data_IF_005885845770
#
_entry.id   IF_005885845770
#
_cell.length_a   1.000
_cell.length_b   1.000
_cell.length_c   1.000
_cell.angle_alpha   90.00
_cell.angle_beta   90.00
_cell.angle_gamma   90.00
#
_symmetry.space_group_name_H-M   'P 1'
#
loop_
_entity.id
_entity.type
_entity.pdbx_description
1 polymer ?
#
# COMPACT_ATOMS: atom_id res chain seq x y z
N UNK A 1 13.23 7.56 8.31
CA UNK A 1 11.93 7.56 9.44
C UNK A 1 11.30 6.39 10.02
N UNK A 2 9.96 6.74 10.81
CA UNK A 2 9.79 5.05 11.89
C UNK A 2 9.05 4.41 10.98
N UNK A 3 8.34 4.29 9.69
CA UNK A 3 7.93 3.55 8.89
C UNK A 3 8.65 2.99 8.03
N UNK A 4 8.28 1.39 8.09
CA UNK A 4 9.16 0.18 7.48
C UNK A 4 8.03 -0.08 5.83
N UNK A 5 9.18 -0.79 5.38
CA UNK A 5 8.27 -1.40 4.07
C UNK A 5 7.55 -2.93 4.87
N UNK A 6 5.74 -2.85 4.39
CA UNK A 6 5.41 -3.74 4.53
C UNK A 6 4.18 -2.97 5.89
N UNK A 7 4.35 -1.76 6.08
CA UNK A 7 3.16 -1.41 6.53
C UNK A 7 2.25 -0.74 6.15
N UNK A 8 0.98 -0.83 6.62
CA UNK A 8 -0.06 -0.36 6.43
C UNK A 8 -0.44 0.92 6.78
N UNK A 9 -0.64 2.11 6.09
CA UNK A 9 -0.38 3.75 7.35
C UNK A 9 -1.59 4.17 6.29
N UNK A 10 -2.09 4.81 7.20
CA UNK A 10 -3.32 6.18 6.99
C UNK A 10 -2.29 7.19 6.60
N UNK A 11 -2.57 7.92 5.36
CA UNK A 11 -1.62 8.93 4.65
C UNK A 11 -2.75 9.95 3.97
N UNK A 12 -2.03 11.05 3.65
CA UNK A 12 -2.88 12.13 2.63
C UNK A 12 -2.30 11.62 1.38
N UNK A 13 -2.70 10.64 0.58
CA UNK A 13 -2.39 9.92 -0.84
C UNK A 13 -2.89 10.83 -2.11
N UNK A 14 -2.01 11.54 -3.07
CA UNK A 14 -2.45 12.10 -3.97
C UNK A 14 -2.88 11.36 -5.20
N UNK A 15 -4.18 12.15 -5.59
CA UNK A 15 -4.95 11.38 -6.44
C UNK A 15 -4.40 11.51 -7.67
N UNK A 16 -4.80 10.38 -8.74
CA UNK A 16 -3.76 11.24 -9.98
C UNK A 16 -4.79 12.08 -11.17
N UNK A 17 -6.49 11.90 -10.47
CA UNK A 17 -7.31 13.10 -11.08
C UNK A 17 -8.14 13.89 -10.43
N UNK A 18 -7.52 14.27 -8.92
CA UNK A 18 -7.94 15.49 -8.42
C UNK A 18 -6.27 16.12 -7.86
N UNK A 19 -7.14 17.45 -7.87
CA UNK A 19 -6.24 18.43 -7.20
C UNK A 19 -5.96 18.77 -5.75
N UNK A 20 -6.67 18.12 -5.17
CA UNK A 20 -6.44 17.57 -3.13
C UNK A 20 -6.12 15.82 -3.31
N UNK A 21 -5.34 15.97 -1.99
CA UNK A 21 -5.09 14.60 -1.78
C UNK A 21 -6.05 14.73 -0.69
N UNK A 22 -6.36 12.99 -0.70
CA UNK A 22 -7.69 12.25 0.46
C UNK A 22 -6.74 11.48 0.97
N UNK A 23 -7.27 11.07 2.38
CA UNK A 23 -6.91 9.89 3.72
C UNK A 23 -6.76 8.91 2.64
N UNK A 24 -5.99 7.90 2.66
CA UNK A 24 -6.65 6.75 2.13
C UNK A 24 -5.26 5.46 2.83
N UNK A 25 -5.85 4.14 2.99
CA UNK A 25 -4.97 3.37 3.57
C UNK A 25 -3.61 3.32 2.31
N UNK A 26 -2.64 3.21 2.50
CA UNK A 26 -1.63 2.36 1.57
C UNK A 26 -0.67 2.01 2.15
N UNK A 27 0.59 1.42 1.55
CA UNK A 27 1.45 0.61 2.30
C UNK A 27 2.77 0.63 1.76
N UNK A 28 3.47 0.59 2.33
CA UNK A 28 5.06 1.18 2.22
C UNK A 28 5.44 0.26 0.89
N UNK A 29 6.29 0.64 0.41
CA UNK A 29 6.80 -0.37 -0.73
C UNK A 29 8.00 -0.23 -0.20
N UNK A 30 9.09 1.32 -0.25
CA UNK A 30 10.00 1.83 -0.81
C UNK A 30 10.69 0.84 0.70
N UNK A 31 12.37 0.11 0.05
CA UNK A 31 13.12 -0.29 0.64
C UNK A 31 13.37 0.10 2.20
N UNK A 32 13.70 -0.64 2.82
CA UNK A 32 14.04 -0.20 4.27
C UNK A 32 15.36 0.53 4.72
N UNK A 33 16.15 0.52 3.73
CA UNK A 33 17.80 1.02 4.10
C UNK A 33 17.09 2.40 3.63
N UNK A 34 16.81 2.65 2.46
CA UNK A 34 16.46 3.92 2.21
C UNK A 34 14.93 4.84 3.18
N UNK A 35 14.30 4.03 3.64
CA UNK A 35 13.02 4.18 4.48
C UNK A 35 13.77 5.18 6.09
N UNK A 36 14.99 4.96 6.55
CA UNK A 36 15.97 5.20 7.54
C UNK A 36 16.15 6.23 6.96
N UNK A 37 17.01 6.56 5.60
CA UNK A 37 18.12 7.83 5.60
C UNK A 37 17.08 9.02 4.78
N UNK A 38 15.91 8.34 4.63
CA UNK A 38 15.13 9.87 3.74
C UNK A 38 13.51 9.99 5.00
N UNK A 39 13.14 11.35 4.57
CA UNK A 39 11.56 11.82 5.41
C UNK A 39 10.76 11.57 4.79
N UNK A 40 10.86 10.80 3.13
CA UNK A 40 9.78 10.53 1.90
C UNK A 40 9.82 9.03 1.76
N UNK A 41 9.03 8.09 1.82
CA UNK A 41 8.72 6.95 1.03
C UNK A 41 7.68 6.55 -0.39
N UNK A 42 8.19 5.44 -0.47
CA UNK A 42 7.26 5.20 -1.42
C UNK A 42 5.89 4.04 -1.12
N UNK A 43 4.62 4.31 -1.89
CA UNK A 43 3.43 3.63 -0.99
C UNK A 43 2.71 3.00 -2.39
N UNK A 44 1.97 2.19 -1.91
CA UNK A 44 1.05 1.70 -2.92
C UNK A 44 -0.48 1.90 -2.41
N UNK A 45 -1.28 2.56 -3.46
CA UNK A 45 -2.77 2.62 -2.86
C UNK A 45 -3.61 1.58 -1.95
N UNK A 46 -4.48 1.41 -1.39
CA UNK A 46 -5.34 0.34 -0.88
C UNK A 46 -6.61 0.76 -1.50
N UNK A 47 -7.20 0.63 -2.17
CA UNK A 47 -8.65 1.07 -2.62
C UNK A 47 -10.26 -0.24 -2.45
N UNK A 48 -11.03 0.31 -2.44
CA UNK A 48 -12.29 -0.86 -2.28
C UNK A 48 -12.45 -1.05 -3.61
N UNK A 49 -12.11 -0.31 -4.89
CA UNK A 49 -12.43 -0.84 -6.43
C UNK A 49 -11.64 -1.72 -6.71
N UNK A 50 -12.62 -3.09 -6.99
CA UNK A 50 -11.93 -3.95 -7.16
C UNK A 50 -12.44 -4.50 -8.91
N UNK A 51 -12.67 -3.89 -9.57
CA UNK A 51 -12.93 -3.89 -11.32
C UNK A 51 -11.97 -4.78 -11.60
N UNK A 52 -10.55 -4.28 -11.38
CA UNK A 52 -9.11 -4.81 -11.54
C UNK A 52 -8.50 -6.01 -10.66
N UNK A 53 -9.46 -6.06 -10.07
CA UNK A 53 -9.16 -7.36 -9.12
C UNK A 53 -7.97 -8.46 -9.21
N UNK A 54 -8.48 -9.10 -10.62
CA UNK A 54 -7.39 -10.01 -11.44
C UNK A 54 -6.48 -9.72 -12.00
N UNK A 55 -6.14 -8.62 -12.02
CA UNK A 55 -4.65 -8.08 -12.49
C UNK A 55 -3.88 -8.29 -12.11
N UNK A 56 -2.58 -8.77 -12.37
CA UNK A 56 -1.28 -9.37 -11.73
C UNK A 56 -0.54 -7.85 -10.67
N UNK A 57 -0.99 -7.04 -11.32
CA UNK A 57 -0.68 -6.01 -10.33
C UNK A 57 -1.35 -5.53 -9.18
N UNK A 58 -2.36 -6.10 -8.47
CA UNK A 58 -3.05 -5.88 -7.96
C UNK A 58 -2.90 -7.14 -6.61
N UNK A 59 -3.13 -7.12 -5.57
CA UNK A 59 -3.34 -7.94 -4.14
C UNK A 59 -4.61 -7.77 -3.58
N UNK A 60 -5.71 -8.72 -3.67
CA UNK A 60 -6.63 -8.75 -3.13
C UNK A 60 -6.34 -8.77 -1.26
N UNK A 61 -7.21 -8.07 -0.85
CA UNK A 61 -7.58 -8.22 0.92
C UNK A 61 -8.84 -8.72 1.18
N UNK A 62 -9.20 -10.00 1.43
CA UNK A 62 -10.39 -10.12 1.87
C UNK A 62 -10.34 -9.85 3.11
N UNK A 63 -11.70 -8.44 3.41
CA UNK A 63 -11.79 -8.32 4.79
C UNK A 63 -12.22 -9.16 6.07
N UNK A 64 -13.35 -10.34 5.59
CA UNK A 64 -13.57 -11.25 6.32
C UNK A 64 -11.97 -12.45 6.79
N UNK A 65 -11.50 -12.21 5.78
CA UNK A 65 -10.01 -13.62 6.19
C UNK A 65 -9.47 -13.05 7.36
N UNK A 66 -8.77 -13.94 7.91
CA UNK A 66 -8.17 -13.72 9.56
C UNK A 66 -7.25 -12.67 8.76
N UNK A 67 -6.21 -12.67 7.68
CA UNK A 67 -5.28 -11.82 7.09
C UNK A 67 -5.64 -10.39 7.31
N UNK A 68 -7.24 -10.19 6.03
CA UNK A 68 -7.47 -8.91 6.50
C UNK A 68 -8.58 -8.66 7.22
N UNK A 69 -8.82 -9.20 8.88
CA UNK A 69 -9.20 -8.59 10.06
C UNK A 69 -8.05 -7.68 10.78
N UNK A 70 -6.67 -8.37 10.50
CA UNK A 70 -6.01 -7.66 11.33
C UNK A 70 -5.25 -6.37 10.56
N UNK A 71 -5.82 -5.99 9.15
CA UNK A 71 -5.37 -4.69 8.33
C UNK A 71 -6.65 -3.46 8.95
N UNK A 72 -8.15 -4.17 9.73
CA UNK A 72 -8.63 -3.37 10.53
C UNK A 72 -9.49 -2.55 8.86
N UNK A 73 -9.52 -2.87 7.72
CA UNK A 73 -10.10 -3.07 6.38
C UNK A 73 -11.64 -3.16 6.94
N UNK A 74 -12.78 -2.88 6.69
CA UNK A 74 -14.22 -3.12 6.79
C UNK A 74 -14.68 -3.76 5.61
N UNK A 75 -14.06 -3.24 4.38
CA UNK A 75 -14.40 -3.54 3.17
C UNK A 75 -13.17 -4.33 2.85
N UNK A 76 -13.69 -6.08 1.38
CA UNK A 76 -12.83 -6.03 0.37
C UNK A 76 -11.98 -4.94 -0.23
N UNK A 77 -11.01 -5.32 -0.40
CA UNK A 77 -9.83 -4.26 -0.89
C UNK A 77 -8.30 -5.03 -1.93
N UNK A 78 -8.14 -3.79 -2.89
CA UNK A 78 -6.98 -4.61 -3.36
C UNK A 78 -5.90 -3.24 -3.63
N UNK A 79 -4.79 -3.97 -3.08
CA UNK A 79 -3.45 -2.87 -3.01
C UNK A 79 -3.42 -2.93 -4.61
N UNK A 80 -3.03 -1.92 -5.54
CA UNK A 80 -3.16 -1.26 -6.55
C UNK A 80 -1.54 -1.10 -6.35
N UNK A 81 -0.58 -1.89 -7.09
CA UNK A 81 1.01 -1.48 -7.40
C UNK A 81 1.16 -0.60 -8.64
N UNK A 82 -0.14 -0.66 -9.40
CA UNK A 82 0.01 0.55 -10.69
C UNK A 82 -0.11 1.65 -9.99
N UNK A 83 -0.41 2.47 -8.56
CA UNK A 83 -1.02 3.47 -8.35
C UNK A 83 0.45 3.57 -6.95
N UNK A 84 1.33 3.69 -7.41
CA UNK A 84 2.71 4.53 -6.67
C UNK A 84 2.72 5.75 -6.58
N UNK A 85 3.22 6.23 -5.47
CA UNK A 85 3.34 7.89 -5.17
C UNK A 85 4.19 7.45 -3.89
N UNK A 86 4.78 9.16 -4.16
CA UNK A 86 6.39 9.41 -3.28
C UNK A 86 5.75 10.45 -2.62
N UNK A 87 5.58 9.98 -1.12
CA UNK A 87 5.25 10.84 -0.31
C UNK A 87 5.74 11.61 1.11
N UNK A 88 5.81 12.44 1.81
CA UNK A 88 6.56 12.87 3.01
C UNK A 88 6.35 12.35 4.00
N UNK A 89 7.30 12.34 4.90
CA UNK A 89 6.09 11.19 6.46
C UNK A 89 5.41 11.92 7.47
N UNK A 90 5.53 13.34 7.20
CA UNK A 90 4.96 14.28 7.59
C UNK A 90 2.96 14.53 7.05
N UNK A 91 2.83 13.13 6.27
CA UNK A 91 1.91 13.13 4.93
C UNK A 91 0.88 12.02 5.62
N UNK A 92 1.82 11.01 6.50
CA UNK A 92 1.31 9.74 6.92
C UNK A 92 0.79 10.42 8.89
N UNK A 93 -0.25 9.60 8.66
CA UNK A 93 -0.92 9.64 10.08
C UNK A 93 -0.39 9.03 11.46
N UNK A 94 -0.41 7.94 10.65
CA UNK A 94 -0.38 6.59 11.64
C UNK A 94 -0.20 5.00 10.94
N UNK A 95 0.36 4.33 11.68
CA UNK A 95 0.16 3.01 11.41
C UNK A 95 -0.40 1.97 11.71
N UNK A 96 -1.35 1.45 10.81
CA UNK A 96 -3.00 0.58 10.94
C UNK A 96 -1.87 -0.66 11.35
N UNK A 97 -1.32 -1.19 10.55
CA UNK A 97 -1.02 -2.70 10.94
C UNK A 97 0.44 -2.88 10.12
N UNK A 98 0.94 -3.93 10.45
CA UNK A 98 2.01 -5.07 9.51
C UNK A 98 1.67 -5.65 9.00
N UNK A 99 1.18 -5.93 7.18
CA UNK A 99 1.25 -7.03 6.61
C UNK A 99 1.64 -8.67 6.98
N UNK A 100 0.51 -9.67 6.63
CA UNK A 100 0.89 -10.34 7.16
C UNK A 100 2.20 -11.16 6.30
N UNK A 101 3.45 -12.04 6.06
CA UNK A 101 4.31 -12.43 5.48
C UNK A 101 3.60 -12.74 3.95
N UNK A 102 2.92 -13.67 3.97
CA UNK A 102 1.90 -14.14 2.92
C UNK A 102 1.70 -12.90 1.71
N UNK A 103 1.03 -11.95 2.34
CA UNK A 103 0.52 -10.98 1.73
C UNK A 103 1.60 -10.08 1.35
N UNK A 104 2.45 -9.77 2.16
CA UNK A 104 3.83 -9.57 1.48
C UNK A 104 4.38 -10.03 0.44
N UNK A 105 4.58 -10.93 0.67
CA UNK A 105 4.96 -11.89 -0.40
C UNK A 105 4.21 -11.59 -1.76
N UNK A 106 2.67 -11.63 -2.06
CA UNK A 106 1.96 -11.54 -2.96
C UNK A 106 1.83 -9.67 -3.45
N UNK A 107 2.94 -8.99 -2.43
CA UNK A 107 2.83 -7.76 -3.19
C UNK A 107 4.25 -6.98 -3.37
N UNK A 108 5.18 -8.31 -3.61
CA UNK A 108 6.91 -8.30 -4.56
C UNK A 108 6.26 -8.46 -5.58
N UNK A 109 5.18 -10.05 -5.62
CA UNK A 109 5.37 -10.38 -6.89
C UNK A 109 4.18 -9.38 -7.84
N UNK A 110 3.09 -8.66 -6.90
CA UNK A 110 2.42 -7.64 -8.09
C UNK A 110 3.51 -6.50 -8.21
N UNK A 111 4.23 -6.25 -7.37
CA UNK A 111 5.09 -5.12 -7.71
C UNK A 111 6.12 -5.25 -9.22
N UNK A 112 6.85 -6.46 -8.91
CA UNK A 112 7.17 -7.23 -10.26
C UNK A 112 6.45 -6.75 -12.02
N UNK A 113 5.25 -7.56 -11.27
CA UNK A 113 4.29 -7.26 -12.60
C UNK A 113 3.56 -5.64 -12.84
N UNK A 114 3.63 -5.24 -12.03
CA UNK A 114 3.40 -3.39 -12.28
C UNK A 114 4.57 -2.90 -12.96
N UNK A 115 5.86 -3.31 -12.62
CA UNK A 115 6.83 -2.42 -12.86
C UNK A 115 8.21 -3.36 -14.55
N UNK A 116 7.68 -4.39 -14.83
CA UNK A 116 8.12 -5.55 -15.48
C UNK A 116 9.25 -5.87 -14.81
N UNK A 117 9.35 -6.33 -13.57
CA UNK A 117 10.58 -6.54 -12.70
C UNK A 117 10.86 -8.33 -13.33
N UNK A 118 11.50 -9.05 -13.67
CA UNK A 118 11.93 -10.34 -13.48
C UNK A 118 12.40 -11.07 -12.53
#
# INVERSE_FOLDING_TARGET
>A
MKYKRGDVVLAWYPLASATAASRRPCVVVQNDDDNRKLANTVVAQITTNLARVSDKSHVFIEAASTDGKKTGLLHDSVISCNNLATIGENRIQHRICILAPTTLQNLNDALKAALELS
#
